data_IF_111893497571
#
_entry.id   IF_111893497571
#
_cell.length_a   1.000
_cell.length_b   1.000
_cell.length_c   1.000
_cell.angle_alpha   90.00
_cell.angle_beta   90.00
_cell.angle_gamma   90.00
#
_symmetry.space_group_name_H-M   'P 1'
#
loop_
_entity.id
_entity.type
_entity.pdbx_description
1 polymer ?
#
# COMPACT_ATOMS: atom_id res chain seq x y z
N UNK A 1 23.92 -26.50 7.69
CA UNK A 1 22.64 -26.23 8.10
C UNK A 1 22.09 -25.09 9.00
N UNK A 2 21.87 -24.16 8.44
CA UNK A 2 20.98 -22.74 9.33
C UNK A 2 20.90 -21.85 8.76
N UNK A 3 19.74 -21.55 7.94
CA UNK A 3 18.91 -20.29 7.96
C UNK A 3 18.02 -19.95 8.26
N UNK A 4 16.87 -21.02 7.83
CA UNK A 4 15.34 -21.56 7.37
C UNK A 4 14.54 -20.43 8.04
N UNK A 5 14.54 -20.04 9.10
CA UNK A 5 14.13 -18.86 10.29
C UNK A 5 14.02 -17.54 10.39
N UNK A 6 15.08 -16.88 9.09
CA UNK A 6 15.52 -15.51 10.30
C UNK A 6 14.59 -14.07 9.23
N UNK A 7 13.96 -13.80 9.64
CA UNK A 7 13.52 -12.60 8.52
C UNK A 7 14.44 -11.26 8.67
N UNK A 8 14.33 -11.20 6.95
CA UNK A 8 15.69 -10.60 6.20
C UNK A 8 14.72 -9.08 6.01
N UNK A 9 15.65 -8.09 7.08
CA UNK A 9 15.34 -6.41 6.51
C UNK A 9 15.52 -6.04 4.95
N UNK A 10 14.70 -5.58 4.42
CA UNK A 10 14.82 -5.49 2.99
C UNK A 10 15.19 -3.94 2.96
N UNK A 11 14.34 -3.21 3.72
CA UNK A 11 14.70 -1.60 3.82
C UNK A 11 14.55 -0.95 5.65
N UNK A 12 14.85 -0.22 5.87
CA UNK A 12 15.12 0.27 7.00
C UNK A 12 14.81 1.76 6.57
N UNK A 13 14.46 1.99 8.28
CA UNK A 13 13.80 3.35 8.49
C UNK A 13 14.24 4.76 7.52
N UNK A 14 15.55 4.37 7.10
CA UNK A 14 16.53 5.50 6.14
C UNK A 14 15.94 5.29 4.73
N UNK A 15 16.20 4.14 4.46
CA UNK A 15 15.74 3.82 3.19
C UNK A 15 13.79 4.10 2.65
N UNK A 16 13.28 3.91 3.56
CA UNK A 16 11.89 4.31 3.69
C UNK A 16 11.98 6.02 3.23
N UNK A 17 12.58 6.55 4.45
CA UNK A 17 12.20 7.84 4.19
C UNK A 17 13.43 8.40 2.43
N UNK A 18 13.78 7.64 2.35
CA UNK A 18 14.79 7.97 1.14
C UNK A 18 13.38 7.35 0.03
N UNK A 19 13.21 6.41 -0.13
CA UNK A 19 12.01 5.63 -1.06
C UNK A 19 10.67 6.93 -0.86
N UNK A 20 10.23 7.48 -0.14
CA UNK A 20 9.05 8.47 -0.09
C UNK A 20 9.63 9.97 -0.57
N UNK A 21 10.78 10.12 -0.36
CA UNK A 21 11.06 11.63 -0.59
C UNK A 21 10.93 11.22 -2.68
N UNK A 22 12.09 9.99 -2.93
CA UNK A 22 11.81 10.08 -4.43
C UNK A 22 10.40 9.86 -5.10
N UNK A 23 9.39 9.16 -4.69
CA UNK A 23 8.32 8.66 -4.88
C UNK A 23 7.61 10.67 -4.98
N UNK A 24 7.81 11.19 -3.77
CA UNK A 24 7.09 12.69 -3.75
C UNK A 24 7.95 13.43 -4.63
N UNK A 25 9.22 13.69 -5.49
CA UNK A 25 9.63 13.83 -6.33
C UNK A 25 8.65 13.44 -7.86
N UNK A 26 8.73 12.34 -8.16
CA UNK A 26 7.50 11.46 -9.16
C UNK A 26 6.35 12.27 -9.35
N UNK A 27 5.54 11.80 -8.37
CA UNK A 27 4.63 12.95 -8.18
C UNK A 27 4.13 13.77 -8.93
N UNK A 28 5.38 14.92 -8.14
CA UNK A 28 5.37 16.34 -8.76
C UNK A 28 5.59 16.34 -10.22
N UNK A 29 6.81 16.16 -10.61
CA UNK A 29 7.51 15.88 -12.06
C UNK A 29 5.96 15.36 -13.15
N UNK A 30 5.17 13.96 -12.41
CA UNK A 30 4.31 13.71 -13.50
C UNK A 30 3.10 14.62 -13.70
N UNK A 31 2.59 15.51 -12.20
CA UNK A 31 1.46 15.82 -12.31
C UNK A 31 1.54 17.29 -12.89
N UNK A 32 2.83 17.86 -13.04
CA UNK A 32 3.75 19.50 -13.11
C UNK A 32 2.85 19.63 -12.44
N UNK A 33 3.12 19.72 -11.14
CA UNK A 33 2.79 20.51 -9.82
C UNK A 33 1.78 19.83 -8.94
N UNK A 34 1.57 20.68 -7.91
CA UNK A 34 1.08 19.81 -6.53
C UNK A 34 -0.47 19.65 -6.50
N UNK A 35 -1.80 20.92 -7.55
CA UNK A 35 -2.23 21.82 -6.85
C UNK A 35 -3.43 20.79 -7.38
N UNK A 36 -3.16 19.79 -8.79
CA UNK A 36 -4.71 19.07 -8.45
C UNK A 36 -4.34 17.59 -8.41
N UNK A 37 -3.46 17.38 -7.69
CA UNK A 37 -3.32 15.98 -6.79
C UNK A 37 -4.04 15.80 -5.16
N UNK A 38 -4.50 14.72 -5.35
CA UNK A 38 -5.11 14.70 -4.02
C UNK A 38 -4.47 13.00 -3.27
N UNK A 39 -4.10 12.83 -2.40
CA UNK A 39 -3.69 11.60 -2.02
C UNK A 39 -4.37 10.77 -1.08
N UNK A 40 -5.21 9.66 -1.68
CA UNK A 40 -5.64 8.76 -0.62
C UNK A 40 -4.98 7.63 -0.32
N UNK A 41 -4.88 7.66 1.06
CA UNK A 41 -3.95 5.94 1.36
C UNK A 41 -5.55 4.53 1.93
N UNK A 42 -4.85 3.84 0.95
CA UNK A 42 -5.62 2.35 1.83
C UNK A 42 -5.14 2.01 3.00
N UNK A 43 -6.16 1.80 4.18
CA UNK A 43 -5.69 1.59 4.95
C UNK A 43 -5.19 0.24 5.17
N UNK A 44 -4.46 -0.55 6.31
CA UNK A 44 -3.88 0.50 7.54
C UNK A 44 -2.85 1.60 7.39
N UNK A 45 -1.98 0.86 6.69
CA UNK A 45 -0.56 2.01 6.23
C UNK A 45 -0.69 2.32 5.08
N UNK A 46 -1.21 2.64 4.08
CA UNK A 46 -0.84 3.33 2.98
C UNK A 46 -1.89 4.73 3.70
N UNK A 47 -2.66 4.65 4.74
CA UNK A 47 -2.95 6.09 4.91
C UNK A 47 -1.81 6.63 5.91
N UNK A 48 -0.99 6.10 6.66
CA UNK A 48 0.18 6.61 7.20
C UNK A 48 0.93 7.26 6.23
N UNK A 49 1.25 6.59 4.94
CA UNK A 49 2.22 7.10 3.56
C UNK A 49 1.72 8.03 3.23
N UNK A 50 0.66 8.22 2.92
CA UNK A 50 -0.31 9.13 1.93
C UNK A 50 -0.07 10.65 2.93
N UNK A 51 0.26 10.66 3.97
CA UNK A 51 0.14 11.74 5.20
C UNK A 51 1.80 12.30 5.02
N UNK A 52 2.63 10.99 5.00
CA UNK A 52 4.39 11.58 4.63
C UNK A 52 4.87 11.87 3.69
N UNK A 53 3.84 11.20 2.59
CA UNK A 53 4.20 11.99 1.20
C UNK A 53 3.39 13.21 0.81
N UNK A 54 2.21 13.19 1.35
CA UNK A 54 2.05 14.97 1.25
C UNK A 54 2.59 15.66 2.22
N UNK A 55 3.07 15.35 3.41
CA UNK A 55 3.97 16.53 4.13
C UNK A 55 5.39 17.07 3.41
N UNK A 56 5.77 15.73 2.65
CA UNK A 56 6.75 15.86 1.54
C UNK A 56 6.38 16.82 0.14
N UNK A 57 5.48 16.14 -0.12
CA UNK A 57 5.15 17.43 -1.60
C UNK A 57 4.65 18.68 -0.75
N UNK A 58 4.14 19.06 -0.22
CA UNK A 58 3.90 20.55 0.68
C UNK A 58 5.48 21.15 0.78
N UNK A 59 6.50 20.67 1.59
CA UNK A 59 7.89 20.90 1.57
C UNK A 59 8.24 21.40 0.35
N UNK A 60 8.23 20.51 -0.59
CA UNK A 60 8.95 20.59 -1.65
C UNK A 60 8.37 22.17 -2.98
N UNK A 61 6.67 22.04 -2.61
CA UNK A 61 5.76 23.50 -3.37
C UNK A 61 5.24 24.22 -2.65
N UNK A 62 6.05 24.13 -1.50
CA UNK A 62 5.61 25.45 -0.32
C UNK A 62 3.61 25.65 -0.24
N UNK A 63 3.13 24.41 -0.83
CA UNK A 63 1.57 24.39 -0.76
C UNK A 63 1.26 22.89 -0.25
N UNK A 64 -0.23 23.12 0.50
CA UNK A 64 -1.03 21.62 0.66
C UNK A 64 -1.27 20.79 -0.03
N UNK A 65 -0.63 19.41 -0.16
CA UNK A 65 -1.42 18.61 -1.03
C UNK A 65 -2.76 18.11 -0.39
N UNK A 66 -4.33 17.76 -0.40
CA UNK A 66 -5.45 17.66 0.43
C UNK A 66 -4.63 15.39 0.43
N UNK A 67 -4.63 15.26 1.65
CA UNK A 67 -4.95 14.42 1.81
C UNK A 67 -5.99 13.43 2.55
N UNK A 68 -6.20 12.22 2.15
CA UNK A 68 -7.30 11.51 3.02
C UNK A 68 -6.99 9.96 2.87
N UNK A 69 -7.97 9.23 3.18
CA UNK A 69 -7.73 7.88 3.29
C UNK A 69 -9.74 6.92 2.59
N UNK A 70 -9.26 5.91 1.92
CA UNK A 70 -10.10 5.34 1.65
C UNK A 70 -10.61 3.73 1.94
N UNK A 71 -11.80 3.57 3.08
CA UNK A 71 -11.85 2.45 3.02
C UNK A 71 -12.48 1.49 2.12
N UNK A 72 -11.80 0.27 1.79
CA UNK A 72 -12.24 -0.48 0.76
C UNK A 72 -12.69 -1.67 1.24
N UNK A 73 -13.26 -1.99 2.81
CA UNK A 73 -13.09 -3.21 3.53
C UNK A 73 -14.74 -3.68 2.51
N UNK A 74 -15.80 -3.01 1.95
CA UNK A 74 -16.66 -3.62 1.28
C UNK A 74 -16.32 -4.07 0.05
N UNK A 75 -15.83 -3.63 -0.33
CA UNK A 75 -15.27 -3.72 -1.97
C UNK A 75 -14.25 -5.29 -2.35
N UNK A 76 -14.12 -5.84 -1.34
CA UNK A 76 -12.82 -6.96 -1.58
C UNK A 76 -13.73 -7.96 -1.95
N UNK A 77 -13.49 -9.13 -2.70
CA UNK A 77 -13.82 -9.40 -3.46
C UNK A 77 -13.50 -11.59 -2.77
N UNK A 78 -13.06 -10.95 -1.49
CA UNK A 78 -13.08 -12.24 -0.42
C UNK A 78 -13.28 -12.31 0.45
N UNK A 79 -14.31 -11.52 0.98
CA UNK A 79 -15.23 -10.99 2.06
C UNK A 79 -15.80 -12.44 2.37
N UNK A 80 -16.17 -13.57 1.79
CA UNK A 80 -16.81 -14.89 2.35
C UNK A 80 -15.73 -15.39 2.64
N UNK A 81 -14.66 -15.42 2.46
CA UNK A 81 -13.30 -16.13 2.77
C UNK A 81 -12.27 -15.96 3.67
N UNK A 82 -12.47 -14.60 3.89
CA UNK A 82 -11.29 -14.31 5.15
C UNK A 82 -12.26 -13.84 6.42
N UNK A 83 -12.05 -13.64 7.87
CA UNK A 83 -12.39 -13.10 8.92
C UNK A 83 -13.03 -11.99 8.54
N UNK A 84 -14.25 -11.48 8.96
CA UNK A 84 -14.49 -10.02 9.13
C UNK A 84 -13.09 -8.95 9.79
N UNK A 85 -12.97 -8.43 8.64
CA UNK A 85 -12.65 -6.85 9.54
C UNK A 85 -13.33 -5.78 10.25
N UNK A 86 -12.84 -5.08 10.89
CA UNK A 86 -13.85 -4.07 11.24
C UNK A 86 -13.35 -2.74 10.24
N UNK A 87 -15.31 -2.04 10.02
CA UNK A 87 -15.19 -0.98 8.88
C UNK A 87 -14.32 -0.12 9.16
N UNK A 88 -13.30 0.30 8.68
CA UNK A 88 -12.56 1.55 8.44
C UNK A 88 -13.69 2.77 8.09
N UNK A 89 -13.31 4.19 8.24
CA UNK A 89 -13.64 5.07 7.53
C UNK A 89 -13.01 5.72 6.54
N UNK A 90 -14.07 5.57 5.06
CA UNK A 90 -13.17 6.80 4.47
C UNK A 90 -13.22 8.38 4.54
N UNK A 91 -11.97 8.98 4.82
CA UNK A 91 -11.99 10.17 4.88
C UNK A 91 -11.24 11.00 4.26
N UNK A 92 -12.32 11.81 3.53
CA UNK A 92 -12.06 12.23 2.16
C UNK A 92 -11.76 14.12 2.49
N UNK A 93 -10.86 14.59 1.25
CA UNK A 93 -10.95 16.36 2.01
C UNK A 93 -11.98 16.78 1.39
N UNK A 94 -12.20 17.95 2.16
CA UNK A 94 -13.76 18.98 2.23
C UNK A 94 -13.80 19.08 0.79
N UNK A 95 -13.02 19.30 -0.32
CA UNK A 95 -13.34 19.48 -1.66
C UNK A 95 -13.59 18.22 -2.44
N UNK A 96 -13.64 17.59 -2.16
CA UNK A 96 -13.78 15.86 -2.82
C UNK A 96 -12.80 15.66 -3.54
N UNK A 97 -13.12 14.84 -4.59
CA UNK A 97 -12.06 14.76 -5.74
C UNK A 97 -12.50 14.74 -7.08
N UNK A 98 -13.47 15.07 -7.81
CA UNK A 98 -14.21 15.33 -8.12
C UNK A 98 -13.12 16.53 -9.06
N UNK A 99 -12.56 15.58 -11.07
CA UNK A 99 -12.11 16.22 -11.76
C UNK A 99 -10.38 16.78 -11.12
N UNK A 100 -9.72 15.56 -10.30
CA UNK A 100 -8.74 15.73 -9.49
C UNK A 100 -7.90 14.77 -10.01
N UNK A 101 -6.56 14.61 -10.18
CA UNK A 101 -5.70 13.24 -9.81
C UNK A 101 -6.03 13.05 -8.79
N UNK A 102 -6.26 11.66 -8.59
CA UNK A 102 -5.82 11.26 -7.18
C UNK A 102 -4.81 10.02 -7.16
N UNK A 103 -3.72 10.39 -6.41
CA UNK A 103 -2.99 9.04 -6.27
C UNK A 103 -3.49 8.25 -5.06
N UNK A 104 -3.74 6.91 -5.46
CA UNK A 104 -4.08 6.07 -4.08
C UNK A 104 -2.19 5.42 -3.83
N UNK A 105 -2.07 5.39 -2.26
CA UNK A 105 -1.25 4.92 -1.72
C UNK A 105 -1.27 3.67 -1.12
N UNK A 106 -0.18 2.97 -0.94
CA UNK A 106 -0.47 1.53 -0.41
C UNK A 106 0.65 1.21 -0.11
N UNK A 107 1.10 0.37 0.85
CA UNK A 107 2.50 -0.40 1.64
C UNK A 107 2.82 -1.48 0.58
N UNK A 108 2.30 -2.13 0.23
CA UNK A 108 3.28 -3.46 -0.72
C UNK A 108 1.54 -3.58 -2.31
N UNK A 109 2.31 -3.61 -3.36
CA UNK A 109 1.70 -4.35 -4.31
C UNK A 109 1.76 -5.35 -4.83
N UNK A 110 0.93 -6.64 -4.76
CA UNK A 110 1.01 -7.80 -4.93
C UNK A 110 0.22 -8.36 -5.47
N UNK A 111 -1.06 -9.02 -5.62
CA UNK A 111 -2.10 -9.41 -6.80
C UNK A 111 -2.92 -8.02 -7.66
N UNK A 112 -2.92 -7.30 -7.03
CA UNK A 112 -3.59 -6.31 -7.54
C UNK A 112 -5.00 -5.74 -6.84
N UNK A 113 -5.79 -7.09 -6.18
CA UNK A 113 -6.97 -7.12 -5.87
C UNK A 113 -7.52 -6.11 -4.78
N UNK A 114 -6.07 -5.34 -4.07
CA UNK A 114 -6.57 -4.53 -3.33
C UNK A 114 -6.90 -2.81 -3.79
N UNK A 115 -6.23 -2.92 -5.03
CA UNK A 115 -6.16 -1.52 -5.42
C UNK A 115 -7.37 -1.91 -6.61
N UNK A 116 -8.06 -3.02 -6.92
CA UNK A 116 -8.94 -2.72 -7.85
C UNK A 116 -10.40 -2.56 -6.81
N UNK A 117 -10.50 -2.85 -5.52
CA UNK A 117 -11.36 -2.44 -4.76
C UNK A 117 -11.37 -1.52 -4.47
N UNK A 118 -9.89 -0.34 -4.21
CA UNK A 118 -9.88 0.84 -4.13
C UNK A 118 -10.88 1.71 -5.55
N UNK A 119 -10.31 1.34 -6.66
CA UNK A 119 -10.92 1.51 -7.57
C UNK A 119 -12.47 1.60 -7.88
N UNK A 120 -12.99 0.68 -7.15
CA UNK A 120 -14.37 0.37 -7.25
C UNK A 120 -14.80 1.31 -5.75
N UNK A 121 -14.56 1.61 -5.10
CA UNK A 121 -14.74 2.43 -4.01
C UNK A 121 -14.48 3.79 -3.93
N UNK A 122 -13.45 4.47 -4.81
CA UNK A 122 -13.27 5.27 -5.44
C UNK A 122 -14.99 5.77 -6.54
N UNK A 123 -15.67 5.13 -6.88
CA UNK A 123 -16.69 5.24 -7.83
C UNK A 123 -17.64 5.66 -7.10
N UNK A 124 -17.90 5.30 -5.92
CA UNK A 124 -18.81 5.07 -4.68
C UNK A 124 -18.51 6.75 -4.30
N UNK A 125 -17.43 7.43 -4.32
CA UNK A 125 -17.57 8.55 -3.46
C UNK A 125 -16.71 9.87 -4.80
N UNK A 126 -16.55 9.94 -5.96
CA UNK A 126 -17.01 10.74 -6.63
C UNK A 126 -16.21 10.18 -8.10
N UNK A 127 -15.58 11.33 -9.35
CA UNK A 127 -15.23 11.23 -10.38
C UNK A 127 -14.11 11.88 -10.54
N UNK A 128 -12.93 11.55 -10.33
CA UNK A 128 -11.41 12.25 -10.14
C UNK A 128 -11.17 11.82 -12.00
N UNK A 129 -10.44 12.72 -12.39
CA UNK A 129 -9.64 12.73 -13.47
C UNK A 129 -9.16 12.15 -14.53
N UNK A 130 -7.82 11.53 -13.43
CA UNK A 130 -7.22 10.45 -13.46
C UNK A 130 -7.06 9.63 -12.22
N UNK A 131 -6.65 8.66 -12.36
CA UNK A 131 -6.37 7.38 -11.04
C UNK A 131 -4.60 6.98 -11.18
N UNK A 132 -3.73 7.29 -10.46
CA UNK A 132 -2.49 6.92 -10.14
C UNK A 132 -2.35 6.27 -8.89
N UNK A 133 -1.08 5.76 -8.56
CA UNK A 133 -0.69 4.36 -7.71
C UNK A 133 0.76 4.65 -7.44
N UNK A 134 0.60 4.87 -6.16
CA UNK A 134 2.06 5.14 -5.64
C UNK A 134 1.92 3.88 -4.32
N UNK A 135 3.42 2.74 -4.22
CA UNK A 135 3.71 2.13 -3.41
C UNK A 135 4.90 2.01 -3.13
N UNK A 136 4.95 1.50 -1.65
CA UNK A 136 6.12 1.15 -1.10
C UNK A 136 6.82 0.52 -1.59
N UNK A 137 6.19 -0.77 -1.81
CA UNK A 137 7.20 -2.22 -2.11
C UNK A 137 6.13 -2.77 -3.34
N UNK A 138 6.80 -3.18 -4.49
CA UNK A 138 6.14 -3.71 -5.37
C UNK A 138 7.14 -5.03 -5.29
N UNK A 139 6.21 -6.20 -4.79
CA UNK A 139 6.37 -7.66 -5.23
C UNK A 139 6.46 -8.54 -6.15
N UNK A 140 5.90 -8.24 -7.24
CA UNK A 140 5.20 -9.13 -8.15
C UNK A 140 3.93 -9.77 -8.25
N UNK A 141 4.01 -10.93 -8.71
CA UNK A 141 2.84 -11.70 -8.81
C UNK A 141 1.43 -11.41 -8.81
N UNK A 142 1.25 -10.53 -10.19
CA UNK A 142 0.23 -10.33 -10.26
C UNK A 142 -0.81 -10.95 -10.51
N UNK A 143 -1.68 -10.84 -10.38
CA UNK A 143 -3.12 -11.58 -10.55
C UNK A 143 -4.28 -10.69 -11.49
N UNK A 144 -4.62 -9.15 -11.65
CA UNK A 144 -4.75 -8.37 -12.16
C UNK A 144 -3.66 -7.40 -13.17
N UNK A 145 -4.34 -6.75 -14.21
CA UNK A 145 -3.52 -5.73 -15.29
C UNK A 145 -3.38 -4.50 -14.68
N UNK A 146 -2.73 -4.89 -13.00
CA UNK A 146 -2.80 -3.53 -12.69
C UNK A 146 -1.22 -3.54 -11.97
N UNK A 147 -0.69 -2.07 -12.79
CA UNK A 147 0.61 -1.64 -12.34
C UNK A 147 0.66 -0.12 -11.36
N UNK A 148 1.85 -0.24 -10.88
CA UNK A 148 2.16 1.05 -10.04
C UNK A 148 2.50 2.06 -10.69
N UNK A 149 1.89 3.38 -10.96
CA UNK A 149 2.98 4.57 -11.33
C UNK A 149 4.41 4.67 -10.68
N UNK A 150 4.08 5.12 -9.02
CA UNK A 150 5.31 4.90 -8.25
C UNK A 150 6.09 4.18 -7.58
N UNK A 151 7.04 3.66 -7.30
CA UNK A 151 7.08 2.58 -6.46
C UNK A 151 8.74 2.65 -5.84
N UNK A 152 8.54 2.39 -4.43
CA UNK A 152 9.41 2.85 -3.57
C UNK A 152 10.60 1.76 -3.42
N UNK A 153 10.39 0.46 -3.79
CA UNK A 153 11.53 -0.74 -4.15
C UNK A 153 10.73 -1.58 -5.09
N UNK A 154 11.36 -2.03 -5.94
CA UNK A 154 11.03 -3.53 -7.05
C UNK A 154 11.44 -4.55 -5.90
N UNK A 155 10.67 -5.72 -5.25
CA UNK A 155 11.35 -6.59 -4.36
C UNK A 155 11.14 -7.84 -5.05
N UNK A 156 11.86 -8.51 -5.71
CA UNK A 156 11.24 -10.31 -6.37
C UNK A 156 11.18 -10.95 -5.28
N UNK A 157 9.88 -11.64 -5.16
CA UNK A 157 9.89 -12.72 -4.09
C UNK A 157 9.48 -13.61 -4.35
N UNK A 158 9.16 -14.54 -3.73
CA UNK A 158 9.11 -16.13 -3.98
C UNK A 158 6.97 -16.02 -3.92
N UNK A 159 6.42 -16.78 -4.44
CA UNK A 159 5.03 -17.02 -3.68
C UNK A 159 4.83 -17.33 -2.20
N UNK A 160 5.88 -18.01 -1.73
CA UNK A 160 5.65 -18.48 -0.12
C UNK A 160 6.38 -17.46 0.89
N UNK A 161 7.32 -16.28 -0.01
CA UNK A 161 7.68 -15.15 0.91
C UNK A 161 6.81 -13.87 1.07
N UNK A 162 6.66 -13.58 2.46
CA UNK A 162 5.60 -12.39 2.70
C UNK A 162 6.66 -11.07 2.94
N UNK A 163 6.09 -10.46 2.84
CA UNK A 163 6.41 -8.89 2.85
C UNK A 163 5.34 -8.28 3.95
N UNK A 164 6.14 -7.63 4.98
CA UNK A 164 5.50 -7.07 6.30
C UNK A 164 6.55 -5.87 6.09
N UNK A 165 5.18 -4.64 5.95
CA UNK A 165 5.74 -3.25 6.38
C UNK A 165 5.59 -2.92 7.44
N UNK A 166 6.63 -2.00 8.68
CA UNK A 166 6.44 -1.90 9.82
C UNK A 166 6.17 -0.08 9.72
N UNK A 167 5.57 0.87 10.06
CA UNK A 167 5.57 2.30 10.21
C UNK A 167 5.69 2.39 11.17
N UNK A 168 6.13 3.34 11.86
CA UNK A 168 6.20 4.45 13.51
C UNK A 168 4.64 4.38 13.58
N UNK A 169 3.73 4.94 13.09
CA UNK A 169 2.37 5.59 13.41
C UNK A 169 1.57 3.73 13.55
N UNK A 170 1.65 2.80 13.57
CA UNK A 170 0.75 1.78 13.35
C UNK A 170 1.83 0.54 13.72
N UNK A 171 3.41 0.54 14.29
CA UNK A 171 3.80 -0.32 14.60
C UNK A 171 5.51 -0.33 15.66
N UNK A 172 5.66 1.51 15.81
CA UNK A 172 6.66 1.77 16.50
C UNK A 172 8.16 1.48 16.03
N UNK A 173 8.01 1.26 14.77
CA UNK A 173 9.47 1.12 13.70
C UNK A 173 8.91 1.56 12.85
N UNK A 174 9.75 2.03 11.56
CA UNK A 174 9.86 2.28 10.31
C UNK A 174 11.11 1.06 9.74
N UNK A 175 10.32 -0.50 9.02
CA UNK A 175 11.11 -1.33 8.40
C UNK A 175 10.19 -2.13 7.57
N UNK A 176 10.98 -2.39 6.38
CA UNK A 176 10.14 -3.89 5.46
C UNK A 176 10.95 -5.10 5.63
N UNK A 177 10.42 -6.11 5.73
CA UNK A 177 10.65 -7.17 6.54
C UNK A 177 10.09 -8.43 5.12
N UNK A 178 10.85 -8.99 4.74
CA UNK A 178 10.66 -10.37 4.29
C UNK A 178 10.68 -11.65 5.48
N UNK A 179 9.89 -12.24 5.38
CA UNK A 179 9.19 -13.26 5.37
C UNK A 179 9.29 -15.14 4.85
N UNK A 180 9.83 -16.22 4.99
CA UNK A 180 9.45 -17.57 4.24
C UNK A 180 8.44 -17.99 5.19
N UNK A 181 7.15 -18.27 4.40
CA UNK A 181 6.57 -19.26 4.94
C UNK A 181 7.13 -20.99 4.43
N UNK A 182 7.22 -21.72 5.62
CA UNK A 182 7.37 -23.34 5.21
C UNK A 182 6.20 -23.98 5.37
N UNK A 183 5.74 -24.36 4.10
CA UNK A 183 4.51 -25.35 3.80
C UNK A 183 4.65 -26.85 4.21
N UNK A 184 5.64 -26.86 5.79
CA UNK A 184 5.69 -27.95 6.55
C UNK A 184 5.02 -28.19 7.56
N UNK A 185 4.49 -26.81 7.88
CA UNK A 185 3.45 -26.97 9.24
C UNK A 185 2.31 -27.46 8.77
N UNK A 186 1.21 -27.43 7.70
CA UNK A 186 0.14 -27.65 7.42
C UNK A 186 0.13 -29.61 7.13
N UNK A 187 0.65 -30.42 7.16
CA UNK A 187 0.87 -31.45 6.55
C UNK A 187 0.66 -32.65 7.86
N UNK A 188 1.59 -31.47 8.98
CA UNK A 188 1.87 -32.15 10.36
C UNK A 188 0.09 -32.22 10.86
N UNK A 189 -0.73 -32.13 10.83
CA UNK A 189 -1.61 -32.31 11.42
C UNK A 189 -3.24 -32.79 10.94
N UNK A 190 -3.08 -33.08 9.72
CA UNK A 190 -3.67 -34.50 8.92
C UNK A 190 -3.26 -35.68 9.42
N UNK A 191 -2.26 -36.19 9.83
CA UNK A 191 -1.59 -37.35 10.01
C UNK A 191 -1.69 -38.08 11.32
N UNK A 192 -2.54 -37.59 12.46
CA UNK A 192 -2.94 -37.33 13.62
C UNK A 192 -3.90 -38.17 13.92
N UNK A 193 -4.92 -37.91 13.56
CA UNK A 193 -6.09 -38.23 13.46
C UNK A 193 -6.70 -40.31 12.81
N UNK A 194 -5.97 -40.74 12.98
CA UNK A 194 -5.67 -42.14 12.24
C UNK A 194 -4.27 -42.99 13.13
N UNK A 195 -4.83 -43.27 13.96
CA UNK A 195 -4.31 -44.65 15.08
C UNK A 195 -5.13 -44.72 16.21
#
# INVERSE_FOLDING_TARGET
>A
MSDARNPRAVLEGPDIQRALTRIAHEIIERTKGARDVVLLGIPTRGAPLARRLGERIARFEGAKVPVGSLDITMYRDDLRLRPARPLGRTELPPEGIDDRIVVLVDDVLFSGRTVRAALDALNDVGRPRAVQLAILVDRGHRELPIRADYVGKNLPTAKSEQVKVYLTETDDRDAVVLFRNDDRAVKGAAAGEAS
#
